data_IF_189812171505
#
_entry.id   IF_189812171505
#
_cell.length_a   1.000
_cell.length_b   1.000
_cell.length_c   1.000
_cell.angle_alpha   90.00
_cell.angle_beta   90.00
_cell.angle_gamma   90.00
#
_symmetry.space_group_name_H-M   'P 1'
#
loop_
_entity.id
_entity.type
_entity.pdbx_description
1 polymer ?
#
# COMPACT_ATOMS: atom_id res chain seq x y z
N UNK A 1 -13.16 61.36 9.68
CA UNK A 1 -13.75 59.71 9.62
C UNK A 1 -12.10 59.21 9.15
N UNK A 2 -11.59 58.30 9.64
CA UNK A 2 -11.95 56.99 10.80
C UNK A 2 -13.01 56.31 10.18
N UNK A 3 -13.22 54.90 10.64
CA UNK A 3 -12.29 53.45 10.71
C UNK A 3 -12.48 52.58 9.53
N UNK A 4 -12.09 51.25 9.17
CA UNK A 4 -11.10 50.52 9.66
C UNK A 4 -10.46 49.75 8.56
N UNK A 5 -9.55 48.64 8.57
CA UNK A 5 -8.55 47.98 9.30
C UNK A 5 -9.44 46.53 9.75
N UNK A 6 -9.43 45.47 9.01
CA UNK A 6 -9.32 44.20 9.31
C UNK A 6 -8.52 43.22 8.26
N UNK A 7 -7.40 42.95 8.40
CA UNK A 7 -6.91 41.75 9.78
C UNK A 7 -6.79 40.40 9.19
N UNK A 8 -5.73 39.95 8.91
CA UNK A 8 -5.65 38.44 8.13
C UNK A 8 -6.36 37.32 8.69
N UNK A 9 -7.21 36.17 8.36
CA UNK A 9 -6.75 35.22 8.82
C UNK A 9 -6.10 34.00 8.05
N UNK A 10 -4.57 33.70 8.39
CA UNK A 10 -4.20 32.31 7.84
C UNK A 10 -4.47 31.49 8.55
N UNK A 11 -4.86 30.27 7.45
CA UNK A 11 -5.21 29.00 7.76
C UNK A 11 -4.65 28.41 6.88
N UNK A 12 -2.87 28.85 7.01
CA UNK A 12 -2.13 27.31 6.51
C UNK A 12 -2.78 26.22 6.98
N UNK A 13 -3.48 25.38 7.07
CA UNK A 13 -3.85 23.53 7.29
C UNK A 13 -2.61 23.06 6.70
N UNK A 14 -1.72 22.97 7.60
CA UNK A 14 -0.63 21.70 7.54
C UNK A 14 -0.92 20.44 6.96
N UNK A 15 -0.64 19.96 5.51
CA UNK A 15 -1.21 18.74 4.87
C UNK A 15 -0.20 18.36 5.57
N UNK A 16 -0.11 17.67 6.56
CA UNK A 16 0.82 16.43 7.12
C UNK A 16 1.04 15.43 6.18
N UNK A 17 2.36 15.71 5.91
CA UNK A 17 2.76 14.83 4.36
C UNK A 17 3.37 13.56 4.90
N UNK A 18 2.00 12.48 4.96
CA UNK A 18 2.58 11.33 5.94
C UNK A 18 3.56 9.80 4.61
N UNK A 19 4.39 10.98 3.74
CA UNK A 19 5.43 10.95 3.51
C UNK A 19 6.13 9.35 3.95
N UNK A 20 5.96 8.22 3.76
CA UNK A 20 6.70 6.69 4.32
C UNK A 20 8.14 7.54 4.60
N UNK A 21 9.27 7.31 5.57
CA UNK A 21 10.31 8.05 6.19
C UNK A 21 11.40 6.75 4.94
N UNK A 22 12.28 7.68 4.69
CA UNK A 22 13.59 7.18 3.70
C UNK A 22 13.96 5.79 4.34
N UNK A 23 14.05 5.42 4.90
CA UNK A 23 15.11 4.45 5.93
C UNK A 23 14.61 2.95 4.90
N UNK A 24 13.61 2.77 3.84
CA UNK A 24 13.36 1.73 3.28
C UNK A 24 14.66 2.36 2.56
N UNK A 25 15.50 0.46 2.54
CA UNK A 25 16.84 -0.09 1.63
C UNK A 25 15.82 -0.84 0.15
N UNK A 26 16.38 -0.50 -1.24
CA UNK A 26 16.48 -1.48 -2.06
C UNK A 26 17.75 -2.18 -2.08
N UNK A 27 17.69 -3.78 -2.34
CA UNK A 27 18.72 -4.47 -2.74
C UNK A 27 18.10 -5.23 -4.17
N UNK A 28 19.06 -5.18 -4.89
CA UNK A 28 19.16 -5.75 -5.72
C UNK A 28 19.02 -7.64 -5.85
N UNK A 29 18.64 -8.44 -6.74
CA UNK A 29 18.78 -9.80 -6.15
C UNK A 29 19.51 -10.42 -7.15
N UNK A 30 20.47 -11.10 -7.03
CA UNK A 30 21.45 -11.72 -7.82
C UNK A 30 21.20 -13.06 -8.59
N UNK A 31 20.01 -13.03 -7.66
CA UNK A 31 19.59 -15.14 -8.10
C UNK A 31 18.12 -14.86 -8.81
N UNK A 32 17.51 -14.03 -8.90
CA UNK A 32 16.08 -13.59 -9.50
C UNK A 32 16.20 -12.25 -10.59
N UNK A 33 16.36 -11.94 -11.91
CA UNK A 33 17.03 -11.30 -13.01
C UNK A 33 15.52 -10.04 -12.52
N UNK A 34 15.73 -8.97 -12.75
CA UNK A 34 14.30 -7.67 -12.15
C UNK A 34 13.92 -7.93 -10.80
N UNK A 35 14.19 -8.90 -10.07
CA UNK A 35 13.53 -9.08 -8.91
C UNK A 35 14.54 -7.64 -7.08
N UNK A 36 14.15 -6.68 -7.47
CA UNK A 36 14.08 -6.10 -6.26
C UNK A 36 13.77 -6.55 -4.58
N UNK A 37 14.28 -6.57 -4.34
CA UNK A 37 13.94 -6.98 -2.28
C UNK A 37 14.03 -5.21 -1.89
N UNK A 38 12.41 -5.04 -1.02
CA UNK A 38 12.53 -3.60 -0.95
C UNK A 38 12.21 -4.24 1.06
N UNK A 39 13.34 -3.86 2.10
CA UNK A 39 13.60 -3.95 3.11
C UNK A 39 13.11 -2.78 3.84
N UNK A 40 12.28 -2.93 5.34
CA UNK A 40 12.36 -2.03 6.00
C UNK A 40 13.09 -1.15 7.13
N UNK A 41 12.34 -0.16 7.59
CA UNK A 41 12.94 0.27 8.37
C UNK A 41 13.77 -0.62 9.83
N UNK A 42 15.20 -0.44 9.86
CA UNK A 42 15.76 -1.56 10.92
C UNK A 42 14.81 -1.62 12.16
N UNK A 43 14.37 -0.42 12.85
CA UNK A 43 14.04 -0.52 14.29
C UNK A 43 12.67 -0.75 14.08
N UNK A 44 11.77 -0.92 13.20
CA UNK A 44 10.69 -1.19 13.01
C UNK A 44 10.92 -3.14 12.76
N UNK A 45 11.87 -3.51 12.03
CA UNK A 45 11.86 -4.73 12.04
C UNK A 45 12.22 -5.61 12.95
N UNK A 46 13.32 -4.99 13.98
CA UNK A 46 13.93 -5.41 15.29
C UNK A 46 12.77 -5.33 16.33
N UNK A 47 11.66 -4.41 16.30
CA UNK A 47 10.45 -4.20 17.00
C UNK A 47 9.60 -5.57 16.63
N UNK A 48 9.57 -5.35 15.62
CA UNK A 48 8.14 -7.00 14.71
C UNK A 48 9.28 -7.96 14.88
N UNK A 49 10.30 -8.08 15.19
CA UNK A 49 11.10 -9.69 15.41
C UNK A 49 10.93 -9.71 16.95
N UNK A 50 11.33 -8.74 17.70
CA UNK A 50 11.40 -9.11 19.30
C UNK A 50 10.04 -9.23 19.95
N UNK A 51 8.97 -8.71 19.57
CA UNK A 51 7.35 -8.64 20.08
C UNK A 51 7.19 -10.22 19.39
N UNK A 52 7.30 -10.58 18.38
CA UNK A 52 6.99 -11.83 17.89
C UNK A 52 7.78 -13.32 18.09
N UNK A 53 8.91 -13.01 18.85
CA UNK A 53 9.43 -14.55 18.83
C UNK A 53 10.54 -14.83 17.60
N UNK A 54 10.10 -13.86 16.72
CA UNK A 54 10.63 -14.48 15.52
C UNK A 54 12.50 -14.27 15.41
N UNK A 55 12.15 -15.30 14.80
CA UNK A 55 13.53 -15.80 14.35
C UNK A 55 14.76 -14.58 13.36
N UNK A 56 15.87 -14.15 13.91
CA UNK A 56 15.95 -12.51 13.35
C UNK A 56 17.12 -12.84 12.18
N UNK A 57 17.29 -14.16 11.49
CA UNK A 57 18.07 -14.65 10.08
C UNK A 57 17.32 -14.21 9.26
N UNK A 58 16.08 -14.32 9.16
CA UNK A 58 15.19 -13.82 8.17
C UNK A 58 14.66 -12.68 7.96
N UNK A 59 14.73 -11.77 7.99
CA UNK A 59 14.26 -10.27 7.75
C UNK A 59 12.98 -10.23 6.51
N UNK A 60 12.07 -9.62 6.94
CA UNK A 60 11.25 -9.33 5.63
C UNK A 60 11.94 -9.22 4.41
N UNK A 61 11.06 -10.02 3.35
CA UNK A 61 10.99 -9.53 1.80
C UNK A 61 9.83 -8.86 1.32
N UNK A 62 10.09 -7.63 0.71
CA UNK A 62 8.86 -7.98 -0.09
C UNK A 62 9.80 -7.72 -1.69
N UNK A 63 9.17 -7.77 -2.46
CA UNK A 63 9.46 -7.88 -3.89
C UNK A 63 8.71 -6.58 -4.41
N UNK A 64 9.33 -5.90 -5.78
CA UNK A 64 9.04 -4.80 -6.30
C UNK A 64 8.09 -5.67 -7.53
N UNK A 65 7.18 -4.99 -8.72
CA UNK A 65 7.09 -5.16 -9.89
C UNK A 65 8.13 -4.78 -10.66
N UNK A 66 8.68 -5.35 -11.66
CA UNK A 66 9.15 -4.11 -12.56
C UNK A 66 8.66 -2.69 -12.47
N UNK A 67 9.89 -1.57 -12.81
CA UNK A 67 8.92 -0.46 -12.60
C UNK A 67 9.15 0.21 -14.02
N UNK A 68 7.33 1.04 -14.07
CA UNK A 68 6.71 1.15 -15.18
C UNK A 68 6.67 2.81 -15.21
N UNK A 69 6.72 3.90 -16.50
CA UNK A 69 6.55 4.92 -16.35
C UNK A 69 5.43 5.30 -15.59
N UNK A 70 5.29 6.45 -15.09
CA UNK A 70 3.90 6.84 -14.64
C UNK A 70 2.93 7.43 -15.75
N UNK A 71 2.02 6.86 -15.62
CA UNK A 71 0.75 7.70 -16.81
C UNK A 71 0.83 9.31 -17.18
N UNK A 72 1.18 10.01 -18.74
CA UNK A 72 1.64 11.17 -18.84
C UNK A 72 0.20 12.16 -17.97
N UNK A 73 -0.87 11.07 -17.46
CA UNK A 73 -2.05 11.90 -16.91
C UNK A 73 -2.15 12.01 -15.51
N UNK A 74 -0.74 11.49 -15.05
CA UNK A 74 -0.27 12.07 -14.09
C UNK A 74 0.78 13.14 -13.25
N UNK A 75 -0.29 14.41 -13.85
CA UNK A 75 0.46 15.62 -13.77
C UNK A 75 0.59 16.28 -12.10
N UNK A 76 1.20 17.41 -11.93
CA UNK A 76 1.60 17.55 -10.51
C UNK A 76 0.39 18.13 -9.51
N UNK A 77 -0.29 18.30 -9.79
CA UNK A 77 -1.43 18.47 -9.13
C UNK A 77 -2.70 17.12 -8.67
N UNK A 78 -2.61 15.99 -9.78
CA UNK A 78 -2.82 14.64 -9.44
C UNK A 78 -2.29 13.73 -8.43
N UNK A 79 -0.31 14.24 -8.83
CA UNK A 79 0.07 13.48 -7.72
C UNK A 79 0.16 14.24 -6.21
N UNK A 80 0.12 15.19 -6.04
CA UNK A 80 0.22 15.52 -5.18
C UNK A 80 -0.99 15.49 -3.81
N UNK A 81 -2.45 15.15 -4.95
CA UNK A 81 -3.61 14.56 -4.41
C UNK A 81 -3.82 13.05 -4.01
N UNK A 82 -2.77 12.21 -4.20
CA UNK A 82 -2.19 11.08 -4.17
C UNK A 82 -1.26 10.87 -3.09
N UNK A 83 -0.78 12.01 -2.34
CA UNK A 83 0.66 11.91 -1.81
C UNK A 83 1.65 11.64 -2.52
N UNK A 84 2.12 11.72 -3.79
CA UNK A 84 2.57 11.18 -4.75
C UNK A 84 3.72 12.44 -4.71
N UNK A 85 4.98 12.73 -4.57
CA UNK A 85 6.44 13.60 -4.89
C UNK A 85 6.10 13.95 -6.41
N UNK A 86 6.74 14.87 -6.82
CA UNK A 86 6.43 15.66 -7.79
C UNK A 86 8.11 15.01 -8.83
N UNK A 87 8.75 14.74 -7.88
CA UNK A 87 9.73 14.19 -8.60
C UNK A 87 9.58 12.80 -9.24
N UNK A 88 8.75 11.94 -8.87
CA UNK A 88 8.06 10.37 -9.65
C UNK A 88 8.32 10.85 -10.61
N UNK A 89 9.11 9.85 -11.08
CA UNK A 89 8.36 9.60 -12.54
C UNK A 89 8.32 7.94 -12.80
N UNK A 90 8.54 7.16 -12.17
CA UNK A 90 7.93 5.52 -12.34
C UNK A 90 7.69 5.37 -11.01
N UNK A 91 6.95 4.00 -11.35
CA UNK A 91 5.66 3.14 -10.30
C UNK A 91 6.37 1.96 -10.33
N UNK A 92 6.42 1.23 -8.95
CA UNK A 92 6.67 -0.22 -9.10
C UNK A 92 5.36 -0.55 -8.23
N UNK A 93 4.66 -1.74 -8.14
CA UNK A 93 3.92 -2.43 -7.03
C UNK A 93 4.70 -3.61 -6.11
N UNK A 94 4.96 -2.90 -5.07
CA UNK A 94 5.34 -3.45 -3.74
C UNK A 94 4.63 -4.47 -3.10
N UNK A 95 4.73 -6.36 -3.77
CA UNK A 95 4.44 -7.02 -2.83
C UNK A 95 3.91 -7.37 -1.27
N UNK A 96 2.66 -7.56 -0.65
CA UNK A 96 3.20 -7.64 0.57
C UNK A 96 4.23 -8.73 0.76
N UNK A 97 4.76 -8.37 2.08
CA UNK A 97 5.83 -8.98 2.77
C UNK A 97 5.68 -10.55 2.83
N UNK A 98 6.90 -11.61 2.38
CA UNK A 98 6.57 -13.07 2.85
C UNK A 98 7.11 -13.17 4.31
N UNK A 99 6.42 -13.17 5.24
CA UNK A 99 6.12 -13.33 6.89
C UNK A 99 6.38 -14.70 7.40
N UNK A 100 7.45 -15.33 7.01
CA UNK A 100 6.82 -16.96 7.38
C UNK A 100 7.44 -17.05 8.88
N UNK A 101 6.24 -17.84 9.64
CA UNK A 101 5.57 -18.14 10.86
C UNK A 101 4.71 -16.91 12.16
N UNK A 102 4.78 -16.20 10.78
CA UNK A 102 3.35 -15.41 11.35
C UNK A 102 2.54 -15.72 11.44
N UNK A 103 1.85 -16.16 12.49
CA UNK A 103 0.51 -16.72 12.70
C UNK A 103 -0.92 -15.28 12.54
N UNK A 104 -2.16 -16.50 11.90
CA UNK A 104 -3.09 -15.32 11.77
C UNK A 104 -3.37 -14.35 13.04
N UNK A 105 -3.39 -14.75 14.12
CA UNK A 105 -3.73 -13.66 15.30
C UNK A 105 -2.42 -12.74 15.47
N UNK A 106 -1.37 -12.88 15.38
CA UNK A 106 0.03 -12.03 15.32
C UNK A 106 -0.30 -11.02 13.93
N UNK A 107 -0.92 -12.07 12.59
CA UNK A 107 -1.03 -10.86 11.74
C UNK A 107 -2.20 -10.01 11.78
N UNK A 108 -2.94 -10.54 12.78
CA UNK A 108 -4.48 -9.57 12.85
C UNK A 108 -4.21 -8.00 13.78
N UNK A 109 -3.16 -8.46 14.93
CA UNK A 109 -2.65 -7.90 15.87
C UNK A 109 -1.67 -6.56 15.28
N UNK A 110 -1.43 -6.75 14.68
CA UNK A 110 -0.14 -6.25 13.61
C UNK A 110 -1.03 -5.43 12.63
N UNK A 111 -1.98 -5.38 12.18
CA UNK A 111 -2.83 -4.68 11.84
C UNK A 111 -4.31 -3.52 12.30
N UNK A 112 -3.23 -3.60 14.02
CA UNK A 112 -4.30 -2.74 14.70
C UNK A 112 -3.45 -1.63 15.17
N UNK A 113 -2.20 -1.76 14.86
CA UNK A 113 -0.90 -0.62 14.91
C UNK A 113 -1.17 0.71 14.33
N UNK A 114 -1.92 0.73 13.21
CA UNK A 114 -2.31 2.26 12.79
C UNK A 114 -0.62 2.88 12.25
N UNK A 115 0.16 1.94 11.51
CA UNK A 115 1.50 2.30 11.06
C UNK A 115 1.38 2.09 9.84
N UNK A 116 1.73 2.89 8.68
CA UNK A 116 1.90 2.68 7.33
C UNK A 116 3.04 1.43 6.88
N UNK A 117 3.74 1.78 7.67
CA UNK A 117 5.23 0.97 7.26
C UNK A 117 4.63 -0.77 7.73
N UNK A 118 3.54 -0.86 8.37
CA UNK A 118 3.19 -1.81 8.86
C UNK A 118 2.35 -2.80 7.95
N UNK A 119 1.27 -1.59 7.15
CA UNK A 119 0.45 -1.98 6.05
C UNK A 119 1.05 -2.31 5.13
N UNK A 120 2.00 -1.81 4.98
CA UNK A 120 2.89 -1.92 3.62
C UNK A 120 3.69 -3.37 3.74
N UNK A 121 4.17 -3.89 4.95
CA UNK A 121 4.48 -4.92 5.17
C UNK A 121 2.98 -6.24 4.91
N UNK A 122 2.26 -5.72 5.48
CA UNK A 122 1.24 -7.02 5.57
C UNK A 122 -0.15 -7.03 3.80
N UNK A 123 0.18 -5.52 3.53
CA UNK A 123 -0.93 -5.51 2.19
C UNK A 123 -0.06 -5.02 0.86
N UNK A 124 0.82 -4.71 1.03
CA UNK A 124 1.47 -3.97 0.00
C UNK A 124 1.47 -2.52 -0.21
N UNK A 125 1.70 -2.04 -1.29
CA UNK A 125 1.65 -0.48 -1.74
C UNK A 125 2.10 0.12 -2.91
N UNK A 126 2.19 0.97 -3.37
CA UNK A 126 2.97 1.56 -4.42
C UNK A 126 3.98 2.23 -3.76
N UNK A 127 5.10 2.68 -4.64
CA UNK A 127 6.76 2.59 -4.50
C UNK A 127 6.92 3.43 -5.58
N UNK A 128 7.32 4.95 -5.93
CA UNK A 128 7.33 5.71 -6.62
C UNK A 128 8.89 5.71 -6.56
N UNK A 129 9.34 5.55 -7.62
CA UNK A 129 10.90 6.13 -8.21
C UNK A 129 11.06 7.20 -9.18
N UNK A 130 12.23 7.92 -8.87
CA UNK A 130 12.64 9.01 -9.47
C UNK A 130 13.42 8.52 -11.03
N UNK A 131 13.90 9.36 -11.63
CA UNK A 131 14.88 9.22 -13.00
C UNK A 131 15.86 8.06 -12.77
N UNK A 132 16.59 8.73 -11.51
CA UNK A 132 17.46 7.96 -11.46
C UNK A 132 17.30 6.48 -10.27
N UNK A 133 15.97 5.74 -10.72
CA UNK A 133 15.63 4.99 -10.53
C UNK A 133 15.47 4.67 -8.40
N UNK A 134 16.03 6.10 -7.87
CA UNK A 134 15.75 6.27 -6.26
C UNK A 134 14.09 6.40 -5.67
N UNK A 135 13.97 5.48 -4.54
CA UNK A 135 12.30 5.89 -4.22
C UNK A 135 12.51 6.97 -3.27
N UNK A 136 11.29 7.44 -4.12
CA UNK A 136 10.70 9.43 -3.47
C UNK A 136 9.48 9.42 -2.94
N UNK A 137 8.75 8.47 -3.03
CA UNK A 137 7.67 8.04 -2.27
C UNK A 137 7.08 6.73 -2.14
N UNK A 138 6.62 6.37 -1.10
CA UNK A 138 5.79 5.19 -1.29
C UNK A 138 4.27 4.97 -0.33
N UNK A 139 3.24 4.35 -1.01
CA UNK A 139 2.18 4.45 -0.66
C UNK A 139 1.57 3.08 -0.11
N UNK A 140 1.14 3.35 1.10
CA UNK A 140 0.57 1.67 1.56
C UNK A 140 -0.45 1.99 1.26
N UNK A 141 -0.72 0.14 1.04
CA UNK A 141 -2.38 -0.32 1.25
C UNK A 141 -2.65 -0.53 2.23
N UNK A 142 -4.05 0.22 2.84
CA UNK A 142 -4.60 0.32 4.57
C UNK A 142 -6.21 0.22 4.45
N UNK A 143 -6.43 -0.51 5.42
CA UNK A 143 -7.66 -0.77 5.54
C UNK A 143 -9.44 0.70 5.20
N UNK A 144 -10.04 0.39 5.37
CA UNK A 144 -10.99 1.55 5.66
C UNK A 144 -10.90 2.10 6.87
N UNK A 145 -10.15 1.72 7.67
CA UNK A 145 -10.22 1.82 9.20
C UNK A 145 -9.76 3.54 9.92
N UNK A 146 -8.77 3.99 8.83
CA UNK A 146 -8.33 5.59 9.42
C UNK A 146 -9.57 6.61 8.71
N UNK A 147 -9.86 7.33 9.87
CA UNK A 147 -11.03 8.21 9.94
C UNK A 147 -10.80 9.43 8.96
N UNK A 148 -10.13 9.41 8.69
CA UNK A 148 -9.46 10.68 7.38
C UNK A 148 -8.64 10.14 6.66
N UNK A 149 -8.93 8.85 4.98
CA UNK A 149 -8.27 8.72 3.93
C UNK A 149 -8.03 9.34 3.61
N UNK A 150 -6.58 10.11 3.09
CA UNK A 150 -6.21 10.70 2.24
C UNK A 150 -6.21 10.41 0.85
N UNK A 151 -6.51 9.29 0.58
CA UNK A 151 -6.86 8.68 -0.79
C UNK A 151 -7.07 7.07 -0.58
N UNK A 152 -8.36 6.93 -1.28
CA UNK A 152 -9.24 5.58 -1.54
C UNK A 152 -8.47 4.72 -3.13
N UNK A 153 -8.21 3.58 -2.99
CA UNK A 153 -7.52 2.63 -3.57
C UNK A 153 -9.12 2.07 -3.95
N UNK A 154 -9.82 2.75 -5.37
CA UNK A 154 -11.04 2.17 -6.11
C UNK A 154 -10.47 0.95 -6.94
N UNK A 155 -11.66 -0.02 -6.59
CA UNK A 155 -11.13 -1.25 -7.60
C UNK A 155 -12.40 -1.14 -8.51
N UNK A 156 -12.77 -1.78 -9.54
CA UNK A 156 -13.61 -2.39 -10.65
C UNK A 156 -13.35 -3.43 -11.05
N UNK A 157 -14.10 -4.12 -11.46
CA UNK A 157 -14.63 -5.62 -12.06
C UNK A 157 -15.56 -6.36 -10.92
N UNK A 158 -15.00 -7.54 -10.84
CA UNK A 158 -14.03 -8.70 -11.49
C UNK A 158 -14.62 -8.68 -13.08
N UNK A 159 -13.06 -8.57 -13.74
CA UNK A 159 -13.45 -9.31 -15.44
C UNK A 159 -13.08 -10.59 -15.19
N UNK A 160 -13.05 -11.26 -16.35
CA UNK A 160 -12.14 -12.53 -16.90
C UNK A 160 -10.79 -12.04 -17.83
N UNK A 161 -9.58 -12.37 -17.16
CA UNK A 161 -8.61 -12.54 -17.57
C UNK A 161 -8.02 -13.32 -18.61
N UNK A 162 -7.76 -12.54 -19.85
CA UNK A 162 -7.61 -13.18 -20.96
C UNK A 162 -6.63 -14.13 -20.82
N UNK A 163 -6.68 -15.46 -21.36
CA UNK A 163 -5.96 -16.40 -21.03
C UNK A 163 -4.36 -16.39 -21.69
N UNK A 164 -4.18 -15.49 -22.96
CA UNK A 164 -2.88 -14.81 -23.06
C UNK A 164 -2.18 -13.75 -22.55
N UNK A 165 -2.64 -12.91 -21.79
CA UNK A 165 -2.21 -11.97 -20.72
C UNK A 165 -1.85 -13.50 -19.15
N UNK A 166 -2.44 -13.93 -19.04
CA UNK A 166 -1.97 -14.66 -17.98
C UNK A 166 -1.18 -16.32 -18.08
N UNK A 167 -0.89 -16.71 -19.70
CA UNK A 167 -0.21 -16.81 -19.84
C UNK A 167 1.50 -16.60 -19.86
N UNK A 168 1.43 -15.66 -20.34
CA UNK A 168 2.49 -14.59 -20.30
C UNK A 168 2.83 -14.09 -18.87
N UNK A 169 2.08 -13.75 -17.91
CA UNK A 169 2.27 -13.02 -16.65
C UNK A 169 3.31 -14.75 -16.07
N UNK A 170 2.62 -15.37 -16.22
CA UNK A 170 3.23 -16.90 -15.67
C UNK A 170 4.08 -17.59 -16.35
N UNK A 171 4.38 -17.26 -17.26
CA UNK A 171 5.75 -17.33 -18.35
C UNK A 171 7.04 -16.50 -17.97
N UNK A 172 6.80 -15.03 -17.21
CA UNK A 172 7.76 -14.56 -16.83
C UNK A 172 8.00 -14.24 -15.22
N UNK A 173 7.02 -15.73 -14.45
CA UNK A 173 6.62 -15.19 -13.09
C UNK A 173 6.39 -14.14 -12.34
N UNK A 174 5.63 -13.48 -13.49
CA UNK A 174 5.44 -12.46 -12.70
C UNK A 174 4.16 -12.13 -11.09
N UNK A 175 3.33 -13.12 -11.43
CA UNK A 175 2.52 -13.98 -10.21
C UNK A 175 3.32 -14.32 -9.01
N UNK A 176 2.94 -13.81 -7.84
CA UNK A 176 2.75 -13.48 -6.18
C UNK A 176 2.16 -14.52 -5.89
N UNK A 177 2.05 -15.49 -5.04
CA UNK A 177 1.43 -15.98 -3.93
C UNK A 177 0.35 -15.35 -3.06
N UNK A 178 -0.93 -15.05 -3.02
CA UNK A 178 -1.83 -14.46 -2.63
C UNK A 178 -1.73 -14.60 -0.52
N UNK A 179 -1.49 -13.68 -0.56
CA UNK A 179 -0.96 -13.32 0.78
C UNK A 179 -2.28 -13.38 1.78
N UNK A 180 -3.45 -12.40 1.43
CA UNK A 180 -4.71 -12.15 1.94
C UNK A 180 -5.49 -13.01 2.21
N UNK A 181 -6.09 -13.62 3.56
CA UNK A 181 -6.87 -14.75 3.57
C UNK A 181 -8.46 -14.48 2.38
N UNK A 182 -8.74 -13.54 2.85
CA UNK A 182 -10.13 -13.22 2.17
C UNK A 182 -10.15 -13.52 0.46
N UNK A 183 -8.81 -13.14 0.11
CA UNK A 183 -8.80 -13.62 -1.38
C UNK A 183 -8.80 -14.71 -1.77
N UNK A 184 -8.23 -15.22 -0.69
CA UNK A 184 -8.13 -16.89 -0.49
C UNK A 184 -9.46 -18.14 -0.28
N UNK A 185 -10.15 -17.06 0.23
CA UNK A 185 -11.51 -17.29 0.83
C UNK A 185 -12.52 -17.61 -0.92
N UNK A 186 -11.73 -16.46 -1.08
CA UNK A 186 -12.28 -16.20 -3.12
C UNK A 186 -12.03 -17.43 -4.18
N UNK A 187 -10.95 -17.84 -3.49
CA UNK A 187 -10.50 -18.96 -4.29
C UNK A 187 -9.27 -18.62 -5.37
N UNK A 188 -9.51 -17.72 -4.86
CA UNK A 188 -7.54 -17.02 -5.67
C UNK A 188 -5.85 -17.83 -4.76
N UNK A 189 -5.00 -17.74 -5.59
CA UNK A 189 -4.24 -18.44 -5.07
C UNK A 189 -2.87 -17.80 -5.53
N UNK A 190 -2.32 -17.28 -6.56
CA UNK A 190 -1.56 -16.40 -7.23
C UNK A 190 -2.56 -15.04 -7.78
N UNK A 191 -1.58 -13.78 -7.43
CA UNK A 191 -1.78 -12.85 -8.16
C UNK A 191 -0.94 -11.49 -8.59
N UNK A 192 -0.74 -10.69 -9.62
CA UNK A 192 -0.03 -10.12 -10.21
C UNK A 192 -0.45 -8.65 -10.31
N UNK A 193 0.18 -7.33 -9.81
CA UNK A 193 0.17 -6.48 -10.66
C UNK A 193 -0.03 -6.36 -12.00
N UNK A 194 -0.71 -5.65 -12.60
CA UNK A 194 -0.73 -5.53 -14.59
C UNK A 194 -0.37 -3.89 -14.41
N UNK A 195 0.79 -3.52 -14.48
CA UNK A 195 0.76 -1.86 -14.38
C UNK A 195 0.45 -0.84 -15.78
N UNK A 196 0.00 0.09 -15.66
CA UNK A 196 -0.13 0.68 -16.69
C UNK A 196 0.76 0.79 -18.46
N UNK A 197 0.32 0.54 -19.09
CA UNK A 197 1.17 0.78 -20.38
C UNK A 197 2.07 -0.29 -20.28
N UNK A 198 1.54 -1.12 -20.04
CA UNK A 198 2.65 -2.45 -20.14
C UNK A 198 1.92 -3.29 -21.37
N UNK A 199 2.88 -3.67 -22.31
CA UNK A 199 3.10 -3.30 -23.83
C UNK A 199 2.98 -4.82 -24.40
N UNK A 200 1.36 -5.92 -23.79
CA UNK A 200 0.68 -6.35 -24.32
C UNK A 200 -0.64 -6.43 -25.88
N UNK A 201 -0.35 -5.26 -25.93
CA UNK A 201 -0.90 -4.82 -26.56
C UNK A 201 -0.84 -3.12 -26.80
N UNK A 202 -0.84 -2.67 -28.04
CA UNK A 202 -0.47 -0.61 -28.01
C UNK A 202 -1.36 0.25 -27.39
N UNK A 203 -2.21 -0.51 -26.72
CA UNK A 203 -3.91 -0.17 -25.86
C UNK A 203 -3.17 -0.32 -24.41
N UNK A 204 -4.16 0.51 -23.73
CA UNK A 204 -3.73 0.48 -21.80
C UNK A 204 -5.34 -0.81 -21.86
N UNK A 205 -4.83 -1.44 -22.59
CA UNK A 205 -6.54 -2.95 -21.98
C UNK A 205 -5.70 -4.30 -21.88
N UNK A 206 -6.71 -4.77 -20.73
CA UNK A 206 -7.00 -6.25 -20.90
C UNK A 206 -8.20 -6.62 -22.06
N UNK A 207 -7.78 -7.07 -22.93
CA UNK A 207 -9.00 -7.72 -23.88
C UNK A 207 -9.90 -6.40 -24.40
N UNK A 208 -11.02 -5.95 -24.19
CA UNK A 208 -11.75 -5.04 -24.51
C UNK A 208 -11.90 -3.97 -23.23
N UNK A 209 -11.44 -4.46 -22.54
CA UNK A 209 -11.35 -2.94 -21.11
C UNK A 209 -10.00 -2.41 -20.80
N UNK A 210 -10.53 -0.78 -20.82
CA UNK A 210 -9.02 0.20 -20.42
C UNK A 210 -8.57 0.02 -19.13
N UNK A 211 -7.63 -0.14 -18.64
CA UNK A 211 -6.68 0.13 -17.47
C UNK A 211 -5.96 1.31 -17.31
N UNK A 212 -6.84 2.64 -17.33
CA UNK A 212 -5.13 3.66 -17.39
C UNK A 212 -4.49 4.09 -16.40
N UNK A 213 -5.54 3.18 -15.26
CA UNK A 213 -3.81 3.40 -13.91
C UNK A 213 -3.85 1.46 -13.52
N UNK A 214 -3.62 0.36 -14.13
CA UNK A 214 -3.11 -0.40 -14.02
C UNK A 214 -4.42 -1.16 -13.25
N UNK A 215 -4.22 -2.57 -13.27
CA UNK A 215 -4.92 -3.92 -12.66
C UNK A 215 -4.68 -4.62 -11.38
N UNK A 216 -5.04 -5.28 -11.01
CA UNK A 216 -4.83 -6.54 -10.28
C UNK A 216 -5.38 -7.66 -10.89
N UNK A 217 -4.55 -8.41 -11.08
CA UNK A 217 -4.60 -10.38 -11.95
C UNK A 217 -4.58 -11.07 -10.62
N UNK A 218 -5.73 -11.80 -10.68
CA UNK A 218 -5.49 -12.80 -9.50
C UNK A 218 -5.94 -14.29 -10.34
N UNK A 219 -5.33 -15.50 -9.94
CA UNK A 219 -5.38 -17.19 -10.63
C UNK A 219 -5.67 -17.92 -9.57
N UNK A 220 -6.45 -19.18 -10.01
CA UNK A 220 -7.04 -19.83 -8.71
C UNK A 220 -5.75 -20.93 -8.66
N UNK A 221 -4.33 -21.50 -9.06
CA UNK A 221 -3.00 -21.60 -9.17
C UNK A 221 -1.94 -20.98 -8.66
N UNK A 222 -0.79 -21.38 -8.13
CA UNK A 222 -0.50 -20.90 -7.49
C UNK A 222 1.01 -20.26 -8.75
N UNK A 223 0.98 -21.56 -9.73
CA UNK A 223 2.13 -20.93 -11.02
C UNK A 223 1.69 -20.08 -11.93
N UNK A 224 0.21 -18.64 -11.73
CA UNK A 224 -0.28 -18.28 -12.57
C UNK A 224 -1.29 -18.53 -13.30
N UNK A 225 -2.01 -20.12 -13.12
CA UNK A 225 -3.08 -21.14 -14.03
C UNK A 225 -4.49 -21.14 -13.20
N UNK A 226 -5.27 -21.86 -14.34
CA UNK A 226 -6.25 -22.14 -13.94
C UNK A 226 -7.38 -20.96 -14.27
N UNK A 227 -8.21 -21.25 -13.67
CA UNK A 227 -9.22 -19.83 -13.56
C UNK A 227 -8.36 -18.42 -13.66
N UNK A 228 -8.94 -17.50 -13.97
CA UNK A 228 -8.25 -16.14 -13.79
C UNK A 228 -8.97 -14.68 -13.79
N UNK A 229 -9.06 -14.04 -13.06
CA UNK A 229 -9.82 -12.53 -13.24
C UNK A 229 -8.95 -11.50 -12.93
N UNK A 230 -9.22 -10.61 -12.90
CA UNK A 230 -8.58 -8.99 -12.35
C UNK A 230 -9.49 -7.84 -12.25
N UNK A 231 -9.08 -7.49 -11.37
CA UNK A 231 -9.96 -5.75 -10.82
C UNK A 231 -9.08 -4.84 -11.34
N UNK A 232 -9.50 -3.87 -12.07
CA UNK A 232 -9.00 -2.55 -12.92
C UNK A 232 -8.92 -1.39 -11.18
N UNK A 233 -7.53 -0.54 -11.40
CA UNK A 233 -7.47 0.40 -10.24
C UNK A 233 -8.63 1.72 -11.35
N UNK A 234 -9.17 2.38 -10.65
CA UNK A 234 -10.03 3.66 -11.09
C UNK A 234 -9.51 4.61 -10.48
N UNK A 235 -9.52 5.86 -10.98
CA UNK A 235 -9.02 7.06 -10.26
C UNK A 235 -9.99 8.10 -10.09
N UNK A 236 -11.20 7.63 -9.99
CA UNK A 236 -12.70 7.74 -9.68
C UNK A 236 -12.41 9.06 -8.27
N UNK A 237 -12.38 9.81 -8.72
CA UNK A 237 -12.44 11.02 -7.41
C UNK A 237 -13.78 11.17 -6.94
N UNK A 238 -14.32 10.68 -6.43
CA UNK A 238 -15.48 10.49 -6.21
C UNK A 238 -15.46 11.42 -4.66
N UNK A 239 -16.14 12.46 -4.78
CA UNK A 239 -15.56 13.86 -4.38
C UNK A 239 -16.66 13.24 -2.60
N UNK A 240 -16.06 12.77 -1.39
CA UNK A 240 -16.33 12.74 -0.18
C UNK A 240 -17.59 13.81 0.07
N UNK A 241 -18.88 13.71 -0.41
CA UNK A 241 -19.73 14.33 -0.02
C UNK A 241 -19.59 13.32 1.85
N UNK A 242 -19.69 14.69 2.69
CA UNK A 242 -19.74 14.44 4.51
C UNK A 242 -21.20 14.90 4.89
N UNK A 243 -21.90 13.36 4.45
CA UNK A 243 -23.42 13.02 5.12
C UNK A 243 -22.95 13.09 6.57
N UNK A 244 -22.98 14.54 7.07
CA UNK A 244 -23.19 14.94 8.56
C UNK A 244 -24.40 13.94 8.79
N UNK A 245 -24.29 12.60 9.53
CA UNK A 245 -25.68 12.09 9.74
C UNK A 245 -25.31 12.68 11.36
N UNK A 246 -26.53 13.34 12.20
CA UNK A 246 -26.72 13.48 13.42
C UNK A 246 -27.15 11.94 14.14
N UNK A 247 -26.11 11.32 14.37
CA UNK A 247 -26.80 10.14 14.91
C UNK A 247 -26.99 10.55 16.54
N UNK A 248 -28.20 11.01 16.62
CA UNK A 248 -29.32 11.09 17.71
C UNK A 248 -29.20 9.81 18.85
N UNK A 249 -28.41 9.89 19.95
CA UNK A 249 -27.92 8.55 20.72
C UNK A 249 -29.11 8.06 21.68
N UNK A 250 -29.79 7.59 21.05
CA UNK A 250 -30.50 6.41 21.98
C UNK A 250 -29.75 4.95 20.72
N UNK A 251 -28.87 4.21 21.76
CA UNK A 251 -29.22 2.85 21.74
C UNK A 251 -27.82 2.44 22.00
N UNK A 252 -27.27 2.50 23.50
CA UNK A 252 -26.26 2.23 23.69
C UNK A 252 -26.29 0.33 24.32
N UNK A 253 -25.38 -0.52 23.68
CA UNK A 253 -24.82 -1.48 23.88
C UNK A 253 -23.80 -1.91 24.06
N UNK A 254 -22.93 -2.07 25.04
CA UNK A 254 -21.55 -2.01 25.73
C UNK A 254 -21.36 -3.72 24.81
N UNK A 255 -19.86 -3.18 24.66
CA UNK A 255 -18.61 -4.30 24.01
C UNK A 255 -17.81 -5.04 25.52
N UNK A 256 -18.18 -6.01 25.76
CA UNK A 256 -17.43 -6.62 27.12
C UNK A 256 -16.59 -7.63 25.77
N UNK A 257 -14.98 -7.16 25.48
CA UNK A 257 -14.19 -7.59 24.57
C UNK A 257 -12.68 -7.43 25.30
N UNK A 258 -12.46 -8.41 26.09
CA UNK A 258 -11.28 -8.29 27.06
C UNK A 258 -10.11 -8.78 25.88
N UNK A 259 -8.98 -7.27 25.66
CA UNK A 259 -8.01 -7.82 24.67
C UNK A 259 -6.38 -7.75 25.80
N UNK A 260 -5.84 -8.84 25.52
CA UNK A 260 -4.20 -8.59 26.11
C UNK A 260 -3.72 -7.57 25.97
N UNK A 261 -3.96 -6.61 27.28
CA UNK A 261 -3.28 -4.73 26.83
C UNK A 261 -1.70 -5.40 27.21
N UNK A 262 -0.74 -5.93 26.87
CA UNK A 262 0.57 -6.18 26.87
C UNK A 262 1.07 -5.14 25.62
N UNK A 263 0.59 -6.23 24.21
CA UNK A 263 0.89 -5.70 23.04
C UNK A 263 0.84 -4.45 22.66
N UNK A 264 -0.38 -4.19 22.89
CA UNK A 264 -0.51 -2.16 22.62
C UNK A 264 0.38 -1.38 23.84
N UNK A 265 0.81 -1.60 24.44
CA UNK A 265 1.71 -0.80 24.85
C UNK A 265 3.34 -0.88 24.84
N UNK A 266 3.59 -1.81 24.41
CA UNK A 266 5.02 -2.17 23.71
C UNK A 266 5.07 -0.58 22.22
N UNK A 267 4.12 -0.97 21.16
CA UNK A 267 4.11 -0.21 20.33
C UNK A 267 3.71 1.05 20.10
N UNK A 268 2.95 1.79 21.08
CA UNK A 268 2.81 3.24 21.79
C UNK A 268 3.81 3.82 22.63
N UNK A 269 5.04 2.71 22.42
CA UNK A 269 6.29 3.99 23.52
C UNK A 269 7.57 3.48 22.11
N UNK A 270 7.22 2.63 21.17
CA UNK A 270 7.79 2.71 19.97
C UNK A 270 8.09 4.46 19.21
N UNK A 271 6.50 4.59 18.94
CA UNK A 271 6.39 6.26 17.74
C UNK A 271 6.59 7.46 19.24
N UNK A 272 6.30 6.86 20.48
CA UNK A 272 7.00 8.02 21.02
C UNK A 272 8.51 8.39 21.48
N UNK A 273 9.61 7.41 21.22
CA UNK A 273 11.00 6.72 21.16
C UNK A 273 11.36 7.86 19.89
N UNK A 274 10.41 7.44 18.32
CA UNK A 274 10.92 8.25 17.56
C UNK A 274 10.41 9.28 17.54
N UNK A 275 9.82 9.84 17.93
CA UNK A 275 9.64 11.52 17.66
C UNK A 275 10.31 11.74 18.23
N UNK A 276 11.04 11.62 20.20
CA UNK A 276 11.72 12.36 20.88
C UNK A 276 13.24 12.24 19.81
N UNK A 277 13.43 11.31 19.02
CA UNK A 277 14.99 11.48 18.40
C UNK A 277 15.05 13.07 17.67
N UNK A 278 14.12 13.17 17.08
CA UNK A 278 14.06 14.26 16.07
C UNK A 278 13.60 15.76 16.62
N UNK A 279 13.04 15.52 17.76
CA UNK A 279 13.21 16.59 18.54
C UNK A 279 14.35 17.11 19.94
N UNK A 280 15.26 15.98 19.78
CA UNK A 280 16.84 16.40 20.10
C UNK A 280 17.52 16.75 19.44
N UNK A 281 17.33 17.30 18.00
CA UNK A 281 18.57 17.43 16.52
C UNK A 281 18.49 18.68 16.36
N UNK A 282 17.77 19.80 16.80
CA UNK A 282 17.74 21.26 16.64
C UNK A 282 17.69 22.17 17.23
#
# INVERSE_FOLDING_TARGET
>A
TRMASVQQSEHGESVVDQSINPSWTVEDTKDVPNQVTVMGPPDLLEALANEMAWQTDKKPKMFLSPAHPLPESMDKYRKASSGITEAASMVSFAYPAVLPGLSVANRKALSLLDDPNVDLLLNGGFVYLDKDARIVCVNSICPPATPNPTTTLLLDGPYELDPKVREEFARHRKFQPVTLEFIKDLGARAFAWIPPLDSIGTQNTIGTQSIPHGAFAYTSQLNGQGSGAYMRVISEWVPTIKLEVEVTAEMAIEPELSMPGQLVRSFSSLNRANLAKDEASS
#
